data_IF_334017144492
#
_entry.id   IF_334017144492
#
_cell.length_a   1.000
_cell.length_b   1.000
_cell.length_c   1.000
_cell.angle_alpha   90.00
_cell.angle_beta   90.00
_cell.angle_gamma   90.00
#
_symmetry.space_group_name_H-M   'P 1'
#
loop_
_entity.id
_entity.type
_entity.pdbx_description
1 polymer ?
#
# COMPACT_ATOMS: atom_id res chain seq x y z
N UNK A 1 14.42 44.40 16.53
CA UNK A 1 15.64 44.94 15.60
C UNK A 1 15.75 43.81 14.17
N UNK A 2 14.72 44.00 13.30
CA UNK A 2 15.62 44.58 12.00
C UNK A 2 16.85 43.53 11.12
N UNK A 3 16.61 43.14 10.04
CA UNK A 3 16.18 43.68 9.20
C UNK A 3 15.70 42.43 8.13
N UNK A 4 14.77 42.39 7.26
CA UNK A 4 14.49 43.04 6.00
C UNK A 4 15.67 42.97 4.59
N UNK A 5 15.77 42.06 3.50
CA UNK A 5 16.25 42.41 2.39
C UNK A 5 15.83 41.66 1.33
N UNK A 6 14.88 42.00 0.46
CA UNK A 6 14.49 42.73 -0.64
C UNK A 6 15.46 42.26 -1.88
N UNK A 7 15.14 42.18 -2.76
CA UNK A 7 15.79 42.61 -4.34
C UNK A 7 15.23 41.08 -5.19
N UNK A 8 14.76 41.55 -6.41
CA UNK A 8 14.62 42.28 -7.46
C UNK A 8 14.04 41.61 -8.56
N UNK A 9 13.10 41.74 -9.27
CA UNK A 9 12.87 41.07 -10.34
C UNK A 9 13.90 41.32 -11.44
N UNK A 10 14.16 40.40 -13.05
CA UNK A 10 14.23 41.11 -14.37
C UNK A 10 13.75 40.14 -15.11
N UNK A 11 12.66 40.99 -15.72
CA UNK A 11 11.75 40.72 -16.93
C UNK A 11 12.78 40.80 -18.10
N UNK A 12 12.50 40.17 -19.04
CA UNK A 12 12.98 40.69 -20.73
C UNK A 12 12.10 39.44 -21.61
N UNK A 13 11.56 39.77 -22.09
CA UNK A 13 10.85 40.10 -23.58
C UNK A 13 11.32 39.56 -24.64
N UNK A 14 10.42 39.07 -25.27
CA UNK A 14 9.73 39.56 -26.77
C UNK A 14 11.08 39.34 -28.00
N UNK A 15 10.75 38.25 -29.07
CA UNK A 15 10.16 38.85 -30.30
C UNK A 15 9.38 37.77 -30.86
N UNK A 16 8.17 38.11 -31.71
CA UNK A 16 7.57 37.16 -32.38
C UNK A 16 8.16 37.60 -34.02
N UNK A 17 7.67 36.35 -35.36
CA UNK A 17 8.18 37.35 -36.58
C UNK A 17 7.32 35.61 -37.05
N UNK A 18 6.15 35.72 -37.66
CA UNK A 18 5.55 36.21 -38.61
C UNK A 18 5.96 35.96 -40.26
N UNK A 19 5.67 35.11 -40.62
CA UNK A 19 5.60 35.25 -42.18
C UNK A 19 5.71 33.70 -42.99
N UNK A 20 5.80 32.87 -44.20
CA UNK A 20 4.59 33.32 -45.29
C UNK A 20 4.13 31.76 -46.37
N UNK A 21 3.26 32.06 -46.44
CA UNK A 21 2.73 31.03 -47.35
C UNK A 21 3.30 30.60 -48.73
N UNK A 22 3.83 29.76 -49.89
CA UNK A 22 3.67 29.79 -51.02
C UNK A 22 3.36 27.97 -51.59
N UNK A 23 2.43 28.57 -52.03
CA UNK A 23 2.20 27.27 -52.67
C UNK A 23 2.77 27.43 -54.03
N UNK A 24 2.62 26.02 -55.01
CA UNK A 24 2.97 26.18 -56.41
C UNK A 24 3.08 24.87 -56.59
N UNK A 25 1.43 23.76 -57.45
CA UNK A 25 1.96 22.72 -58.70
C UNK A 25 2.31 22.92 -59.44
N UNK A 26 2.69 21.75 -59.84
CA UNK A 26 3.08 21.48 -61.67
C UNK A 26 3.08 20.20 -61.40
N UNK A 27 2.45 19.58 -62.76
CA UNK A 27 2.51 18.13 -62.84
C UNK A 27 3.83 17.75 -63.88
N UNK A 28 3.65 16.74 -64.49
CA UNK A 28 4.89 15.92 -65.25
C UNK A 28 4.86 14.49 -65.21
N UNK A 29 4.24 13.65 -65.80
CA UNK A 29 4.71 12.74 -67.08
C UNK A 29 5.98 12.05 -66.70
N UNK A 30 6.16 10.43 -66.86
CA UNK A 30 7.58 9.83 -67.44
C UNK A 30 7.24 8.24 -66.74
N UNK A 31 6.39 7.84 -67.62
CA UNK A 31 7.14 6.13 -67.50
C UNK A 31 8.08 5.85 -68.27
N UNK A 32 9.41 4.98 -67.53
CA UNK A 32 9.59 3.39 -68.16
C UNK A 32 10.54 3.15 -67.12
N UNK A 33 10.18 1.55 -66.91
CA UNK A 33 10.58 0.09 -67.04
C UNK A 33 11.50 -0.22 -65.84
N UNK A 34 11.12 -1.28 -65.86
CA UNK A 34 12.05 -2.46 -64.51
C UNK A 34 12.65 -2.87 -64.32
N UNK A 35 13.56 -2.96 -63.79
CA UNK A 35 14.92 -4.10 -64.15
C UNK A 35 15.06 -4.39 -61.58
N UNK A 36 14.99 -5.75 -61.74
CA UNK A 36 15.33 -6.66 -61.00
C UNK A 36 16.50 -5.89 -59.84
N UNK A 37 15.86 -6.13 -58.45
CA UNK A 37 17.00 -5.87 -57.68
C UNK A 37 16.76 -6.92 -56.65
N UNK A 38 16.79 -8.39 -56.30
CA UNK A 38 16.43 -9.25 -54.74
C UNK A 38 16.93 -7.92 -54.01
N UNK A 39 16.30 -7.50 -53.67
CA UNK A 39 16.84 -6.73 -51.59
C UNK A 39 16.32 -8.33 -50.76
N UNK A 40 17.48 -8.53 -50.38
CA UNK A 40 17.02 -9.50 -48.76
C UNK A 40 16.75 -8.91 -47.81
N UNK A 41 15.17 -9.38 -47.67
CA UNK A 41 14.37 -9.41 -46.62
C UNK A 41 14.94 -9.76 -45.51
N UNK A 42 15.80 -8.77 -44.58
CA UNK A 42 16.06 -8.56 -43.38
C UNK A 42 15.00 -8.89 -42.52
N UNK A 43 14.55 -10.27 -42.40
CA UNK A 43 13.76 -10.49 -41.46
C UNK A 43 13.88 -9.79 -39.87
N UNK A 44 12.99 -8.68 -40.03
CA UNK A 44 12.75 -7.91 -38.68
C UNK A 44 11.75 -8.80 -37.90
N UNK A 45 12.20 -9.72 -37.09
CA UNK A 45 11.39 -10.10 -35.70
C UNK A 45 10.38 -8.91 -36.12
N UNK A 46 9.34 -8.66 -36.49
CA UNK A 46 7.93 -7.65 -35.80
C UNK A 46 7.93 -8.75 -34.21
N UNK A 47 8.11 -8.31 -32.98
CA UNK A 47 7.73 -8.68 -31.80
C UNK A 47 6.11 -8.08 -31.88
N UNK A 48 5.16 -9.16 -32.13
CA UNK A 48 3.77 -8.76 -31.57
C UNK A 48 3.09 -8.50 -30.82
N UNK A 49 3.49 -6.77 -30.73
CA UNK A 49 3.07 -6.32 -29.35
C UNK A 49 1.45 -7.04 -29.44
N UNK A 50 1.80 -7.44 -28.35
CA UNK A 50 0.16 -8.25 -28.10
C UNK A 50 -0.48 -6.80 -27.43
N UNK A 51 -1.34 -6.22 -27.74
CA UNK A 51 -2.16 -5.13 -27.19
C UNK A 51 -2.69 -5.65 -25.82
N UNK A 52 -1.54 -5.55 -25.18
CA UNK A 52 -1.91 -6.06 -23.26
C UNK A 52 -2.82 -5.34 -22.85
N UNK A 53 -4.01 -5.86 -22.30
CA UNK A 53 -5.33 -5.26 -22.03
C UNK A 53 -4.80 -3.23 -20.91
N UNK A 54 -4.82 -2.64 -21.36
CA UNK A 54 -4.43 -1.62 -20.83
C UNK A 54 -5.18 -1.61 -19.52
N UNK A 55 -4.56 -1.67 -18.55
CA UNK A 55 -5.54 -1.63 -16.89
C UNK A 55 -5.65 0.05 -17.14
N UNK A 56 -7.16 0.53 -16.78
CA UNK A 56 -7.56 1.17 -17.31
C UNK A 56 -7.20 2.78 -16.03
N UNK A 57 -6.67 3.54 -16.90
CA UNK A 57 -6.25 4.94 -15.93
C UNK A 57 -7.03 5.38 -14.94
N UNK A 58 -8.15 4.82 -14.43
CA UNK A 58 -8.44 5.18 -13.45
C UNK A 58 -8.07 4.05 -11.99
N UNK A 59 -7.57 2.72 -12.89
CA UNK A 59 -6.90 1.98 -11.18
C UNK A 59 -5.71 2.40 -11.12
N UNK A 60 -4.88 3.70 -11.55
CA UNK A 60 -3.93 3.99 -11.42
C UNK A 60 -3.75 5.24 -10.24
N UNK A 61 -5.73 5.93 -9.89
CA UNK A 61 -5.83 6.79 -8.83
C UNK A 61 -5.66 6.25 -7.35
N UNK A 62 -6.31 4.95 -7.10
CA UNK A 62 -6.67 4.32 -6.26
C UNK A 62 -5.23 3.64 -5.93
N UNK A 63 -4.68 3.59 -5.05
CA UNK A 63 -3.60 3.05 -4.29
C UNK A 63 -3.74 1.52 -4.28
N UNK A 64 -5.60 0.73 -3.49
CA UNK A 64 -5.38 -0.14 -3.72
C UNK A 64 -5.87 -1.14 -4.79
N UNK A 65 -6.35 -0.45 -5.93
CA UNK A 65 -6.40 -1.13 -7.12
C UNK A 65 -5.59 -1.29 -7.75
N UNK A 66 -4.56 -0.19 -7.73
CA UNK A 66 -3.01 -0.72 -8.13
C UNK A 66 -2.38 -1.97 -7.25
N UNK A 67 -2.63 -1.81 -5.77
CA UNK A 67 -2.38 -3.27 -5.34
C UNK A 67 -2.76 -4.20 -5.47
N UNK A 68 -3.76 -4.45 -5.76
CA UNK A 68 -4.61 -5.62 -6.05
C UNK A 68 -4.09 -6.12 -7.81
N UNK A 69 -3.93 -5.49 -8.60
CA UNK A 69 -2.84 -5.97 -10.01
C UNK A 69 -1.53 -6.37 -9.67
N UNK A 70 -0.77 -5.44 -8.82
CA UNK A 70 0.33 -5.64 -8.61
C UNK A 70 0.73 -7.00 -7.89
N UNK A 71 -0.34 -7.65 -6.73
CA UNK A 71 -0.03 -8.67 -6.07
C UNK A 71 -0.22 -9.70 -6.90
N UNK A 72 -0.71 -9.81 -7.73
CA UNK A 72 -2.06 -10.60 -8.23
C UNK A 72 -1.51 -11.38 -9.46
N UNK A 73 -0.34 -9.99 -10.73
CA UNK A 73 0.00 -10.04 -12.02
C UNK A 73 1.01 -10.11 -12.18
N UNK A 74 1.98 -11.21 -12.37
CA UNK A 74 3.57 -10.90 -12.13
C UNK A 74 3.95 -9.99 -13.63
N UNK A 75 3.38 -10.14 -14.40
CA UNK A 75 3.81 -9.27 -15.74
C UNK A 75 3.23 -7.62 -15.28
N UNK A 76 2.23 -7.23 -14.47
CA UNK A 76 2.06 -5.75 -14.33
C UNK A 76 2.94 -5.64 -12.88
N UNK A 77 3.44 -6.60 -12.06
CA UNK A 77 4.52 -6.41 -10.75
C UNK A 77 5.69 -5.95 -11.84
N UNK A 78 6.31 -6.95 -12.64
CA UNK A 78 7.57 -6.66 -13.35
C UNK A 78 7.58 -5.38 -14.01
N UNK A 79 6.67 -4.44 -14.44
CA UNK A 79 6.87 -3.58 -15.23
C UNK A 79 6.54 -2.08 -14.46
N UNK A 80 6.03 -2.41 -13.01
CA UNK A 80 5.58 -1.49 -11.71
C UNK A 80 7.23 -1.36 -10.95
N UNK A 81 8.31 -1.86 -11.25
CA UNK A 81 9.37 -2.14 -10.15
C UNK A 81 10.39 -1.44 -10.86
N UNK A 82 10.88 -0.73 -10.41
CA UNK A 82 12.32 0.04 -10.72
C UNK A 82 13.36 -0.62 -10.54
N UNK A 83 14.19 -1.38 -11.39
CA UNK A 83 15.47 -2.00 -11.66
C UNK A 83 16.35 -1.35 -11.89
N UNK A 84 17.82 -1.52 -11.33
CA UNK A 84 18.02 -2.26 -10.47
C UNK A 84 17.28 -2.07 -9.08
N UNK A 85 16.73 -2.67 -8.42
CA UNK A 85 15.82 -2.48 -6.81
C UNK A 85 16.46 -2.39 -5.77
N UNK A 86 17.07 -1.08 -5.30
CA UNK A 86 17.15 -1.22 -3.79
C UNK A 86 16.42 -1.96 -3.01
N UNK A 87 17.56 -3.09 -2.45
CA UNK A 87 17.24 -3.73 -1.21
C UNK A 87 18.32 -3.16 -0.46
N UNK A 88 17.70 -3.20 0.82
CA UNK A 88 18.50 -3.33 2.47
C UNK A 88 17.90 -4.00 3.31
N UNK A 89 18.82 -4.59 4.17
CA UNK A 89 19.26 -5.83 5.15
C UNK A 89 19.76 -4.98 6.32
N UNK A 90 18.82 -4.68 7.57
CA UNK A 90 19.45 -4.18 8.69
C UNK A 90 20.39 -3.25 8.43
N UNK A 91 20.69 -2.00 6.92
CA UNK A 91 22.09 -1.20 7.20
C UNK A 91 22.58 -1.37 5.70
N UNK A 92 22.64 -2.44 5.51
CA UNK A 92 23.25 -3.12 4.31
C UNK A 92 22.46 -3.13 3.04
N UNK A 93 23.36 -1.86 1.99
CA UNK A 93 22.53 -1.83 0.73
C UNK A 93 22.73 -2.93 -0.11
N UNK A 94 22.25 -3.12 -0.94
CA UNK A 94 22.17 -4.32 -2.04
C UNK A 94 21.17 -3.84 -3.11
N UNK A 95 21.04 -4.88 -4.04
CA UNK A 95 19.96 -4.88 -5.15
C UNK A 95 19.46 -5.82 -5.78
N UNK A 96 17.87 -5.85 -6.23
CA UNK A 96 18.06 -6.86 -7.17
C UNK A 96 17.78 -6.76 -8.29
N UNK A 97 18.19 -7.29 -9.26
CA UNK A 97 17.97 -7.38 -10.83
C UNK A 97 16.74 -7.65 -11.32
N UNK A 98 16.72 -6.98 -12.19
CA UNK A 98 15.03 -7.72 -13.07
C UNK A 98 14.82 -9.47 -13.31
N UNK A 99 15.96 -10.08 -13.45
CA UNK A 99 15.70 -11.10 -13.65
C UNK A 99 16.28 -12.34 -12.52
N UNK A 100 16.60 -11.64 -11.26
CA UNK A 100 16.28 -12.34 -9.87
C UNK A 100 15.00 -12.05 -9.15
N UNK A 101 14.03 -11.38 -9.83
CA UNK A 101 12.79 -11.17 -8.88
C UNK A 101 12.15 -11.92 -9.29
N UNK A 102 11.40 -12.66 -8.24
CA UNK A 102 10.51 -13.44 -8.11
C UNK A 102 9.03 -12.94 -8.28
N UNK A 103 7.89 -13.16 -8.93
CA UNK A 103 7.16 -12.64 -8.07
C UNK A 103 6.53 -12.36 -6.57
N UNK A 104 6.69 -11.58 -6.16
CA UNK A 104 5.92 -11.25 -4.66
C UNK A 104 4.60 -11.30 -4.46
N UNK A 105 3.10 -12.44 -4.52
CA UNK A 105 1.92 -12.12 -4.29
C UNK A 105 1.63 -11.13 -3.19
N UNK A 106 2.39 -10.23 -2.35
CA UNK A 106 2.36 -10.16 -0.87
C UNK A 106 1.55 -11.08 -0.14
N UNK A 107 0.09 -10.15 0.24
CA UNK A 107 -1.37 -10.25 0.64
C UNK A 107 -2.44 -11.21 -0.20
N UNK A 108 -2.30 -10.84 -1.31
CA UNK A 108 -3.09 -11.28 -2.24
C UNK A 108 -3.65 -13.03 -1.66
N UNK A 109 -3.07 -14.04 -0.98
CA UNK A 109 -3.29 -15.38 -1.01
C UNK A 109 -3.89 -15.52 0.66
N UNK A 110 -3.54 -14.09 1.08
CA UNK A 110 -4.31 -14.57 2.29
C UNK A 110 -5.60 -14.06 2.86
N UNK A 111 -6.85 -14.57 3.53
CA UNK A 111 -7.89 -14.27 3.70
C UNK A 111 -8.30 -13.02 3.80
N UNK A 112 -7.56 -12.46 4.45
CA UNK A 112 -7.28 -10.84 4.73
C UNK A 112 -6.15 -10.32 4.84
N UNK A 113 -6.08 -9.16 5.65
CA UNK A 113 -4.60 -8.12 5.34
C UNK A 113 -5.33 -7.57 6.90
N UNK A 114 -3.85 -6.93 7.62
CA UNK A 114 -4.00 -5.91 8.61
C UNK A 114 -3.54 -4.07 8.58
N UNK A 115 -4.13 -3.88 8.59
CA UNK A 115 -4.02 -1.90 8.88
C UNK A 115 -3.61 -1.61 10.34
N UNK A 116 -2.55 -0.83 10.70
CA UNK A 116 -2.64 -0.27 11.76
C UNK A 116 -2.89 1.69 12.07
N UNK A 117 -3.18 1.94 12.72
CA UNK A 117 -3.79 2.78 13.17
C UNK A 117 -3.14 3.33 14.75
N UNK A 118 -3.19 4.27 15.15
CA UNK A 118 -3.15 5.17 16.66
C UNK A 118 -4.65 5.94 16.71
N UNK A 119 -5.09 6.79 16.12
CA UNK A 119 -6.25 6.94 15.39
C UNK A 119 -7.63 6.65 13.96
N UNK A 120 -8.59 6.82 14.33
CA UNK A 120 -9.39 6.29 13.43
C UNK A 120 -9.26 7.77 12.38
N UNK A 121 -8.93 8.44 12.64
CA UNK A 121 -8.77 9.74 11.56
C UNK A 121 -7.70 9.52 10.58
N UNK A 122 -6.71 8.41 11.16
CA UNK A 122 -5.49 7.61 9.92
C UNK A 122 -6.48 7.27 9.07
N UNK A 123 -7.61 6.49 9.46
CA UNK A 123 -8.22 6.25 8.21
C UNK A 123 -8.48 6.22 6.90
N UNK A 124 -8.93 7.96 6.97
CA UNK A 124 -9.19 8.40 5.82
C UNK A 124 -8.06 9.18 4.89
N UNK A 125 -7.03 8.90 5.99
CA UNK A 125 -5.76 9.21 4.85
C UNK A 125 -5.67 7.78 3.37
N UNK A 126 -6.22 6.81 3.55
CA UNK A 126 -6.40 6.23 1.92
C UNK A 126 -7.22 6.83 0.96
N UNK A 127 -7.95 7.47 1.86
CA UNK A 127 -8.95 8.36 0.48
C UNK A 127 -8.56 9.48 -0.08
N UNK A 128 -6.81 9.66 0.84
CA UNK A 128 -6.49 10.48 -0.22
C UNK A 128 -5.87 10.62 -1.80
N UNK A 129 -6.59 11.18 -2.72
CA UNK A 129 -6.15 10.74 -3.86
C UNK A 129 -4.86 11.34 -4.59
N UNK A 130 -4.54 12.38 -3.38
CA UNK A 130 -2.93 13.10 -3.93
C UNK A 130 -1.93 12.53 -3.11
N UNK A 131 -2.21 11.42 -2.53
CA UNK A 131 -0.77 10.84 -1.54
C UNK A 131 0.05 10.50 -2.87
N UNK A 132 1.31 10.74 -2.63
CA UNK A 132 1.84 10.09 -4.12
C UNK A 132 3.20 8.96 -3.53
N UNK A 133 3.11 8.75 -2.41
CA UNK A 133 4.02 7.64 -1.24
C UNK A 133 3.00 6.88 -0.40
N UNK A 134 3.08 5.27 -0.59
CA UNK A 134 2.58 4.46 0.14
C UNK A 134 3.61 3.02 0.49
N UNK A 135 3.44 2.77 1.71
CA UNK A 135 4.82 1.52 2.25
C UNK A 135 3.81 0.73 2.82
N UNK A 136 3.68 -0.46 2.05
CA UNK A 136 3.60 -1.97 2.91
C UNK A 136 4.53 -2.02 4.06
N UNK A 137 4.14 -2.90 4.95
CA UNK A 137 5.01 -3.88 5.66
C UNK A 137 4.19 -4.52 6.23
N UNK A 138 5.27 -5.70 6.17
CA UNK A 138 5.07 -6.91 6.84
C UNK A 138 5.85 -6.84 8.30
N UNK A 139 4.94 -7.58 9.18
CA UNK A 139 5.57 -7.51 9.93
C UNK A 139 5.61 -8.86 11.33
N UNK A 140 6.81 -9.32 11.15
CA UNK A 140 6.99 -10.94 11.44
C UNK A 140 7.59 -10.51 13.05
N UNK A 141 5.86 -10.91 13.87
CA UNK A 141 6.18 -11.05 15.35
C UNK A 141 6.79 -12.03 15.81
N UNK A 142 7.15 -12.90 15.66
CA UNK A 142 8.00 -14.30 16.36
C UNK A 142 9.44 -13.84 15.85
N UNK A 143 10.04 -13.17 14.74
CA UNK A 143 11.24 -12.73 14.60
C UNK A 143 11.17 -11.55 14.93
N UNK A 144 11.00 -10.33 15.40
CA UNK A 144 10.68 -9.21 15.50
C UNK A 144 11.54 -8.32 14.26
N UNK A 145 11.16 -8.42 13.35
CA UNK A 145 11.53 -7.89 11.90
C UNK A 145 9.96 -7.73 11.10
N UNK A 146 10.44 -6.77 10.27
CA UNK A 146 9.50 -5.61 9.63
C UNK A 146 10.32 -5.46 7.74
N UNK A 147 9.91 -5.53 7.24
CA UNK A 147 9.82 -6.08 5.99
C UNK A 147 8.92 -5.14 5.38
N UNK A 148 9.58 -3.53 4.59
CA UNK A 148 8.56 -2.79 3.85
C UNK A 148 9.13 -2.69 2.32
N UNK A 149 8.22 -2.34 2.21
CA UNK A 149 7.93 -2.41 0.16
C UNK A 149 7.39 -0.37 0.22
N UNK A 150 8.28 0.71 -0.49
CA UNK A 150 8.29 1.22 -0.89
C UNK A 150 8.07 1.89 -2.56
N UNK A 151 6.37 2.60 -1.98
CA UNK A 151 6.15 2.94 -3.81
C UNK A 151 5.74 4.25 -3.55
N UNK A 152 6.20 4.83 -4.63
CA UNK A 152 5.83 5.91 -5.07
C UNK A 152 5.72 6.53 -6.55
N UNK A 153 4.71 7.56 -6.58
CA UNK A 153 3.90 7.95 -7.73
C UNK A 153 4.63 8.85 -8.70
N UNK A 154 5.37 8.14 -9.76
CA UNK A 154 5.91 8.73 -10.80
C UNK A 154 5.42 8.90 -12.20
N UNK A 155 5.30 10.13 -12.54
CA UNK A 155 4.46 10.58 -13.68
C UNK A 155 3.02 9.79 -13.73
N UNK A 156 2.31 9.64 -12.74
CA UNK A 156 0.95 9.23 -12.51
C UNK A 156 0.81 7.59 -12.40
N UNK A 157 1.95 7.02 -12.42
CA UNK A 157 2.07 5.62 -12.43
C UNK A 157 3.07 5.39 -10.74
N UNK A 158 2.16 4.34 -9.85
CA UNK A 158 2.69 3.71 -9.14
C UNK A 158 3.75 2.68 -9.11
N UNK A 159 4.79 2.88 -8.21
CA UNK A 159 5.99 2.05 -8.78
C UNK A 159 6.76 1.43 -7.40
N UNK A 160 7.26 0.48 -7.50
CA UNK A 160 8.10 -0.20 -6.56
C UNK A 160 9.80 0.66 -6.50
N UNK A 161 10.04 0.97 -5.79
CA UNK A 161 11.43 1.95 -5.26
C UNK A 161 12.18 1.19 -4.69
N UNK A 162 11.82 0.48 -3.32
CA UNK A 162 12.85 -0.02 -2.79
C UNK A 162 12.34 -1.12 -1.76
N UNK A 163 12.74 -2.20 -1.27
CA UNK A 163 12.41 -2.96 -0.43
C UNK A 163 13.54 -2.96 0.78
N UNK A 164 13.08 -2.98 2.44
CA UNK A 164 13.63 -2.72 3.22
C UNK A 164 13.13 -4.00 4.77
N UNK A 165 14.42 -4.72 5.04
CA UNK A 165 14.05 -5.94 5.71
C UNK A 165 14.77 -5.24 7.25
N UNK A 166 14.61 -4.78 7.79
CA UNK A 166 14.90 -4.49 9.41
C UNK A 166 14.47 -5.23 10.88
N UNK A 167 15.23 -5.18 11.39
CA UNK A 167 14.88 -5.60 12.88
C UNK A 167 14.12 -4.05 13.38
N UNK A 168 12.65 -5.04 14.10
CA UNK A 168 12.55 -4.15 14.53
C UNK A 168 12.49 -3.16 16.13
N UNK A 169 12.50 -1.50 16.08
CA UNK A 169 13.06 -1.07 17.06
C UNK A 169 12.12 -1.18 18.39
N UNK A 170 13.15 -1.79 19.74
CA UNK A 170 11.98 -1.80 20.99
C UNK A 170 11.34 -0.82 21.20
N UNK A 171 10.63 -0.76 22.12
CA UNK A 171 10.00 0.50 22.71
C UNK A 171 10.63 0.61 24.13
N UNK A 172 10.85 1.45 24.27
CA UNK A 172 12.00 2.21 25.68
C UNK A 172 11.25 3.10 26.65
N UNK A 173 10.17 3.05 26.13
CA UNK A 173 9.44 3.93 27.20
C UNK A 173 8.48 3.40 28.43
N UNK A 174 8.93 2.55 28.94
CA UNK A 174 8.76 1.98 30.16
C UNK A 174 6.57 1.48 29.98
N UNK A 175 6.77 1.56 28.38
CA UNK A 175 5.19 0.91 28.89
C UNK A 175 5.69 -0.84 28.07
N UNK A 176 4.10 -1.97 28.38
CA UNK A 176 4.41 -2.92 27.50
C UNK A 176 4.91 -2.35 26.06
N UNK A 177 5.69 -3.48 25.45
CA UNK A 177 5.59 -3.09 23.54
C UNK A 177 4.35 -3.79 23.31
N UNK A 178 3.91 -2.89 22.28
CA UNK A 178 2.55 -3.34 21.55
C UNK A 178 2.73 -4.63 20.62
N UNK A 179 4.01 -4.79 19.99
CA UNK A 179 4.20 -6.55 19.46
C UNK A 179 4.27 -7.07 19.96
N UNK A 180 4.81 -6.96 21.08
CA UNK A 180 5.19 -8.26 22.17
C UNK A 180 4.06 -8.67 22.92
N UNK A 181 3.24 -7.56 23.03
CA UNK A 181 1.55 -7.90 23.75
C UNK A 181 0.93 -8.75 22.83
N UNK A 182 0.56 -8.26 21.55
CA UNK A 182 0.12 -8.33 20.37
C UNK A 182 0.04 -10.06 19.92
N UNK A 183 1.59 -10.09 19.81
CA UNK A 183 1.82 -11.53 19.34
C UNK A 183 1.57 -12.72 20.97
N UNK A 184 1.70 -12.07 21.88
CA UNK A 184 1.20 -12.58 22.99
C UNK A 184 -0.97 -13.51 23.69
N UNK A 185 -0.90 -12.19 23.13
CA UNK A 185 -2.57 -11.77 22.95
C UNK A 185 -2.95 -12.83 21.95
N UNK A 186 -2.68 -12.97 20.62
CA UNK A 186 -3.18 -13.67 19.51
C UNK A 186 -2.89 -15.02 19.60
N UNK A 187 -1.72 -15.72 20.69
CA UNK A 187 -1.34 -17.08 20.65
C UNK A 187 -2.20 -17.36 22.19
N UNK A 188 -1.90 -16.76 23.37
CA UNK A 188 -2.43 -17.37 24.53
C UNK A 188 -3.50 -17.06 24.88
N UNK A 189 -4.42 -17.81 24.70
CA UNK A 189 -5.92 -17.66 25.48
C UNK A 189 -6.11 -17.24 26.74
N UNK A 190 -5.17 -17.43 28.01
CA UNK A 190 -5.31 -17.52 29.17
C UNK A 190 -4.58 -15.66 29.30
N UNK A 191 -3.89 -15.20 28.86
CA UNK A 191 -3.60 -13.97 28.62
C UNK A 191 -4.46 -12.99 28.05
N UNK A 192 -5.02 -13.59 26.70
CA UNK A 192 -6.18 -13.39 26.01
C UNK A 192 -7.36 -12.73 26.84
N UNK A 193 -8.03 -13.85 27.29
CA UNK A 193 -8.97 -13.44 28.61
C UNK A 193 -8.63 -12.58 29.39
N UNK A 194 -7.66 -12.21 30.22
CA UNK A 194 -7.35 -11.15 31.17
C UNK A 194 -6.73 -9.66 30.52
N UNK A 195 -6.72 -9.66 29.61
CA UNK A 195 -6.74 -8.57 28.43
C UNK A 195 -7.99 -8.10 27.55
N UNK A 196 -8.85 -8.49 27.80
CA UNK A 196 -9.99 -7.95 27.18
C UNK A 196 -10.91 -7.24 28.32
N UNK A 197 -11.75 -6.32 28.02
CA UNK A 197 -11.84 -5.80 28.77
C UNK A 197 -13.88 -6.39 28.82
N UNK A 198 -14.18 -6.06 30.11
CA UNK A 198 -15.32 -6.50 30.77
C UNK A 198 -16.06 -5.48 31.49
N UNK A 199 -17.15 -5.54 30.65
CA UNK A 199 -18.15 -5.95 29.69
C UNK A 199 -17.01 -5.16 28.02
N UNK A 200 -16.55 -6.31 27.09
CA UNK A 200 -16.91 -5.61 26.16
C UNK A 200 -17.48 -4.61 25.03
N UNK A 201 -17.56 -3.46 24.54
CA UNK A 201 -17.94 -2.99 23.40
C UNK A 201 -17.85 -3.63 22.61
N UNK A 202 -18.90 -4.03 21.88
CA UNK A 202 -19.24 -4.96 20.30
C UNK A 202 -20.14 -4.23 19.59
N UNK A 203 -19.51 -4.27 18.18
CA UNK A 203 -20.24 -3.58 17.36
C UNK A 203 -20.31 -4.60 15.86
N UNK A 204 -21.68 -4.63 15.45
CA UNK A 204 -21.59 -6.32 14.27
C UNK A 204 -22.93 -5.34 13.61
N UNK A 205 -23.26 -5.60 12.38
CA UNK A 205 -24.58 -5.87 11.58
C UNK A 205 -25.76 -6.15 12.54
N UNK A 206 -26.94 -5.28 12.39
CA UNK A 206 -27.98 -5.66 13.12
C UNK A 206 -29.02 -7.08 12.44
N UNK A 207 -29.14 -7.88 12.83
CA UNK A 207 -29.31 -9.22 12.43
C UNK A 207 -30.99 -9.29 12.37
N UNK A 208 -31.55 -7.97 12.57
CA UNK A 208 -32.96 -7.48 11.83
C UNK A 208 -32.85 -6.59 11.23
N UNK A 209 -32.45 -5.92 10.50
CA UNK A 209 -32.18 -4.72 9.64
C UNK A 209 -30.75 -4.73 8.92
N UNK A 210 -30.39 -5.46 7.92
CA UNK A 210 -29.19 -4.92 7.22
C UNK A 210 -28.69 -3.80 6.94
N UNK A 211 -29.47 -2.83 6.85
CA UNK A 211 -29.12 -1.37 6.96
C UNK A 211 -28.66 -0.68 8.54
N UNK A 212 -28.60 -0.92 9.12
CA UNK A 212 -28.37 -1.19 10.80
C UNK A 212 -27.19 -1.58 11.20
N UNK A 213 -26.54 -0.89 12.04
CA UNK A 213 -25.46 -1.47 12.92
C UNK A 213 -26.12 -1.54 14.58
N UNK A 214 -25.79 -3.03 15.01
CA UNK A 214 -26.21 -2.92 16.59
C UNK A 214 -24.74 -2.90 17.20
N UNK A 215 -25.03 -1.50 18.26
CA UNK A 215 -23.96 -1.86 19.67
C UNK A 215 -24.42 -2.22 20.78
N UNK A 216 -23.53 -3.14 21.25
CA UNK A 216 -23.74 -3.71 22.30
C UNK A 216 -22.69 -4.17 22.94
N UNK A 217 -22.91 -4.70 24.08
CA UNK A 217 -21.67 -4.96 24.88
C UNK A 217 -21.51 -6.58 25.06
N UNK A 218 -20.32 -7.18 25.02
CA UNK A 218 -20.04 -8.77 25.49
C UNK A 218 -19.32 -8.98 26.65
N UNK A 219 -19.71 -10.15 27.47
CA UNK A 219 -19.13 -10.30 28.48
C UNK A 219 -17.94 -10.90 27.80
N UNK A 220 -16.74 -10.85 28.64
CA UNK A 220 -15.00 -11.34 28.34
C UNK A 220 -15.35 -12.66 28.24
N UNK A 221 -16.09 -14.25 28.88
CA UNK A 221 -16.29 -15.03 28.46
C UNK A 221 -16.71 -15.09 26.66
N UNK A 222 -17.63 -14.62 26.61
CA UNK A 222 -18.30 -14.85 25.21
C UNK A 222 -17.29 -14.22 23.99
N UNK A 223 -16.17 -13.28 24.86
CA UNK A 223 -15.19 -12.98 23.58
C UNK A 223 -14.66 -14.27 22.70
N UNK A 224 -14.45 -15.29 23.15
CA UNK A 224 -13.71 -16.28 22.67
C UNK A 224 -14.91 -17.10 21.47
N UNK A 225 -16.14 -16.99 21.66
CA UNK A 225 -17.04 -17.02 20.52
C UNK A 225 -17.17 -16.06 19.28
N UNK A 226 -16.89 -15.18 19.90
CA UNK A 226 -17.13 -13.92 18.30
C UNK A 226 -15.56 -13.31 17.79
N UNK A 227 -15.04 -14.00 18.64
CA UNK A 227 -13.55 -13.33 18.04
C UNK A 227 -13.10 -13.79 16.91
N UNK A 228 -12.64 -12.95 15.89
CA UNK A 228 -11.88 -13.78 14.63
C UNK A 228 -11.13 -14.47 14.63
N UNK A 229 -10.86 -15.02 13.62
CA UNK A 229 -9.25 -15.83 13.30
C UNK A 229 -8.44 -14.46 13.26
N UNK A 230 -7.46 -14.29 14.46
CA UNK A 230 -6.42 -13.36 15.01
C UNK A 230 -5.04 -13.64 14.39
N UNK A 231 -4.33 -12.89 13.28
CA UNK A 231 -3.65 -12.65 12.86
C UNK A 231 -2.12 -13.11 13.89
N UNK A 232 -1.64 -14.34 13.62
CA UNK A 232 -0.85 -14.44 15.19
C UNK A 232 0.59 -14.68 14.59
N UNK A 233 0.98 -14.88 13.57
CA UNK A 233 2.60 -14.99 13.14
C UNK A 233 2.91 -13.49 12.28
N UNK A 234 1.80 -12.77 11.75
CA UNK A 234 2.41 -11.65 11.00
C UNK A 234 1.20 -10.78 11.19
N UNK A 235 1.16 -9.48 11.16
CA UNK A 235 0.73 -8.15 10.69
C UNK A 235 1.26 -7.37 9.33
N UNK A 236 0.23 -6.92 8.70
CA UNK A 236 0.62 -6.37 7.78
C UNK A 236 -0.08 -5.05 8.40
N UNK A 237 0.56 -3.76 7.18
CA UNK A 237 0.32 -2.13 7.51
C UNK A 237 0.62 -1.78 6.06
N UNK A 238 -0.99 -1.04 5.57
CA UNK A 238 -0.91 -0.39 4.29
C UNK A 238 -0.63 1.09 5.18
N UNK A 239 0.53 1.88 4.44
CA UNK A 239 0.92 2.76 4.94
C UNK A 239 0.89 4.26 4.28
N UNK A 240 -0.10 4.88 3.90
CA UNK A 240 -0.56 6.24 3.51
C UNK A 240 0.12 7.72 4.17
N UNK A 241 0.93 7.44 5.12
CA UNK A 241 1.51 8.60 5.29
C UNK A 241 1.13 8.98 7.20
N UNK A 242 0.00 7.97 7.41
CA UNK A 242 -0.01 7.44 8.74
C UNK A 242 1.10 7.54 9.85
N UNK A 243 1.13 8.49 11.24
CA UNK A 243 2.64 7.91 11.54
C UNK A 243 2.21 7.17 13.32
N UNK A 244 2.88 6.08 13.41
CA UNK A 244 2.32 5.54 14.55
C UNK A 244 3.54 5.65 15.61
N UNK A 245 2.61 6.49 16.44
CA UNK A 245 3.55 7.24 17.80
C UNK A 245 4.05 5.87 18.69
N UNK A 246 5.42 5.99 19.15
CA UNK A 246 5.41 5.03 19.79
C UNK A 246 4.94 4.88 21.59
N UNK A 247 4.92 6.52 21.25
CA UNK A 247 4.29 6.93 23.21
C UNK A 247 2.66 6.85 23.01
N UNK A 248 2.20 6.69 21.75
CA UNK A 248 0.51 6.01 21.88
C UNK A 248 0.02 5.13 23.04
N UNK A 249 -0.89 5.31 23.35
CA UNK A 249 -1.45 4.46 23.87
C UNK A 249 -3.03 3.94 23.37
N UNK A 250 -3.21 4.14 22.05
CA UNK A 250 -4.14 3.88 21.21
C UNK A 250 -3.59 3.03 20.36
N UNK A 251 -3.73 1.62 20.19
CA UNK A 251 -3.69 0.72 19.03
C UNK A 251 -5.11 0.13 18.35
N UNK A 252 -4.83 0.54 16.90
CA UNK A 252 -5.93 0.12 16.41
C UNK A 252 -5.41 -0.92 15.40
N UNK A 253 -6.07 -2.13 15.13
CA UNK A 253 -5.82 -3.22 14.26
C UNK A 253 -7.13 -3.30 13.12
N UNK A 254 -7.19 -3.08 12.22
CA UNK A 254 -8.20 -3.26 10.98
C UNK A 254 -7.81 -4.42 10.41
N UNK A 255 -8.52 -5.09 10.08
CA UNK A 255 -8.56 -6.74 9.04
C UNK A 255 -9.67 -6.43 8.35
N UNK A 256 -8.96 -6.24 6.96
CA UNK A 256 -9.69 -6.40 5.90
C UNK A 256 -9.60 -7.45 4.97
N UNK A 257 -10.48 -7.95 4.34
CA UNK A 257 -10.63 -9.35 3.31
C UNK A 257 -10.62 -8.86 1.98
N UNK A 258 -9.54 -9.39 1.22
CA UNK A 258 -8.88 -9.17 -0.03
C UNK A 258 -9.78 -9.64 -1.20
N UNK A 259 -10.44 -8.47 -1.67
CA UNK A 259 -11.04 -8.86 -2.59
C UNK A 259 -12.40 -9.92 -1.85
N UNK A 260 -13.24 -10.02 -0.72
CA UNK A 260 -14.02 -10.29 0.38
C UNK A 260 -14.75 -9.47 1.04
N UNK A 261 -15.98 -9.85 1.66
CA UNK A 261 -16.54 -8.57 2.76
C UNK A 261 -16.05 -8.71 4.21
N UNK A 262 -14.76 -9.34 4.25
CA UNK A 262 -14.34 -9.69 5.73
C UNK A 262 -13.88 -8.06 6.43
N UNK A 263 -14.60 -7.81 7.42
CA UNK A 263 -14.17 -6.69 8.33
C UNK A 263 -14.51 -6.59 9.76
N UNK A 264 -13.37 -6.61 10.41
CA UNK A 264 -13.04 -6.68 11.66
C UNK A 264 -12.01 -5.34 12.11
N UNK A 265 -12.69 -5.11 13.22
CA UNK A 265 -11.28 -3.53 13.72
C UNK A 265 -11.44 -4.67 15.55
N UNK A 266 -10.48 -3.92 16.00
CA UNK A 266 -9.61 -4.35 17.21
C UNK A 266 -8.70 -3.09 17.67
N UNK A 267 -9.78 -2.79 18.89
CA UNK A 267 -9.57 -1.47 19.75
C UNK A 267 -8.72 -2.01 21.18
N UNK A 268 -7.21 -1.11 21.26
CA UNK A 268 -6.25 -1.52 21.94
C UNK A 268 -5.99 -0.41 22.67
N UNK A 269 -5.96 0.06 24.20
CA UNK A 269 -5.37 0.85 25.01
C UNK A 269 -4.67 0.31 26.32
N UNK A 270 -3.78 1.42 25.80
CA UNK A 270 -2.41 1.44 27.26
C UNK A 270 -2.96 2.13 28.38
N UNK A 271 -2.96 1.42 29.36
CA UNK A 271 -3.41 1.83 30.83
C UNK A 271 -2.63 1.37 31.60
N UNK A 272 -1.80 2.19 32.88
CA UNK A 272 -0.53 1.79 33.57
C UNK A 272 0.54 1.18 32.94
N UNK A 273 0.50 1.04 31.51
CA UNK A 273 2.12 0.61 31.27
C UNK A 273 1.69 -1.31 29.92
N UNK A 274 -0.25 -1.48 30.87
CA UNK A 274 -0.71 -2.67 30.51
C UNK A 274 -1.59 -2.22 29.07
N UNK A 275 -1.32 -3.38 27.90
CA UNK A 275 -2.43 -3.01 26.67
C UNK A 275 -3.72 -3.90 26.95
N UNK A 276 -5.04 -3.84 26.58
CA UNK A 276 -6.06 -4.53 26.53
C UNK A 276 -7.25 -4.05 25.33
N UNK A 277 -7.67 -5.00 25.10
CA UNK A 277 -8.51 -5.21 23.80
C UNK A 277 -9.56 -4.26 24.86
N UNK A 278 -10.46 -3.06 24.09
CA UNK A 278 -11.49 -2.27 24.92
C UNK A 278 -12.91 -2.13 23.87
N UNK A 279 -12.80 -2.22 22.48
CA UNK A 279 -13.87 -2.15 21.67
C UNK A 279 -13.14 -3.58 20.71
N UNK A 280 -14.64 -3.81 19.96
CA UNK A 280 -14.49 -4.87 19.06
C UNK A 280 -15.50 -4.70 17.80
N UNK A 281 -15.10 -4.16 16.72
CA UNK A 281 -16.11 -4.59 15.80
C UNK A 281 -15.85 -5.84 14.95
N UNK A 282 -17.14 -6.26 14.41
CA UNK A 282 -17.66 -7.31 12.86
C UNK A 282 -18.31 -6.57 11.89
N UNK A 283 -17.50 -6.21 10.91
CA UNK A 283 -18.84 -5.54 9.86
C UNK A 283 -18.53 -6.31 8.77
N UNK A 284 -18.49 -7.70 9.15
CA UNK A 284 -18.50 -8.31 7.61
C UNK A 284 -19.54 -8.74 7.44
N UNK A 285 -19.68 -8.98 5.91
CA UNK A 285 -20.88 -9.26 4.74
C UNK A 285 -20.80 -10.47 4.17
#
# INVERSE_FOLDING_TARGET
>A
MKKLIVGICLLGWMTSCVGGKKQSDISGVGMESADSIEAVMDTLEVEEIEEENEVPVYAERSFADFLYNFATSEKFQLRRILFPLPYYMDNKKDSIEKEEWVHDPLFSQQEFYTMLYDDLDDAEMEKDTASTSVRIEWIDLKKKKMKRYYFERLYGWWKLEAIDDATMPKEENGQEDFYEFYERFANDSLFQAERVADPLPFVAPDPDDDFQILETTIQKEQWFTFQPKLPNEHLTNVNYGQRLNRNSRTRIIEMRGFGNGFSNTLYFRCRNGEWRLTRFEDLSN
#
